data_IF_284357536034
#
_entry.id   IF_284357536034
#
_cell.length_a   1.000
_cell.length_b   1.000
_cell.length_c   1.000
_cell.angle_alpha   90.00
_cell.angle_beta   90.00
_cell.angle_gamma   90.00
#
_symmetry.space_group_name_H-M   'P 1'
#
loop_
_entity.id
_entity.type
_entity.pdbx_description
1 polymer ?
#
# COMPACT_ATOMS: atom_id res chain seq x y z
N UNK A 1 18.55 -5.65 -49.97
CA UNK A 1 19.10 -6.58 -48.92
C UNK A 1 17.12 -7.18 -48.58
N UNK A 2 16.99 -8.02 -48.89
CA UNK A 2 15.47 -8.27 -48.49
C UNK A 2 16.04 -9.87 -47.90
N UNK A 3 15.57 -9.66 -46.27
CA UNK A 3 15.52 -11.56 -45.92
C UNK A 3 13.88 -11.83 -46.14
N UNK A 4 14.22 -13.25 -46.05
CA UNK A 4 12.66 -13.84 -46.49
C UNK A 4 12.53 -13.79 -44.76
N UNK A 5 11.06 -13.37 -44.44
CA UNK A 5 10.08 -13.92 -43.35
C UNK A 5 9.71 -15.40 -43.44
N UNK A 6 10.67 -16.34 -42.61
CA UNK A 6 10.05 -17.92 -43.00
C UNK A 6 8.68 -17.64 -41.47
N UNK A 7 7.55 -17.90 -42.42
CA UNK A 7 6.38 -17.83 -41.40
C UNK A 7 6.49 -19.61 -40.61
N UNK A 8 7.35 -20.06 -39.81
CA UNK A 8 7.31 -21.12 -39.39
C UNK A 8 5.45 -21.04 -38.96
N UNK A 9 4.82 -22.47 -39.62
CA UNK A 9 3.68 -22.99 -39.06
C UNK A 9 3.82 -23.33 -38.10
N UNK A 10 2.43 -22.88 -37.24
CA UNK A 10 2.73 -23.03 -35.81
C UNK A 10 1.82 -24.35 -36.13
N UNK A 11 2.12 -25.50 -35.50
CA UNK A 11 1.82 -26.96 -35.51
C UNK A 11 0.32 -26.98 -34.74
N UNK A 12 -0.41 -27.25 -34.75
CA UNK A 12 -1.43 -27.12 -33.72
C UNK A 12 -1.37 -28.35 -32.99
N UNK A 13 -0.70 -27.88 -31.43
CA UNK A 13 -0.55 -29.21 -29.82
C UNK A 13 -2.10 -29.79 -30.51
N UNK A 14 -1.25 -31.11 -30.20
CA UNK A 14 -2.70 -32.24 -29.87
C UNK A 14 -3.70 -31.91 -28.98
N UNK A 15 -4.58 -31.77 -28.78
CA UNK A 15 -5.78 -32.01 -27.94
C UNK A 15 -5.44 -32.57 -26.77
N UNK A 16 -5.52 -32.07 -25.97
CA UNK A 16 -4.97 -32.14 -24.55
C UNK A 16 -5.97 -33.30 -23.83
N UNK A 17 -5.36 -34.14 -23.53
CA UNK A 17 -6.07 -35.16 -22.25
C UNK A 17 -7.03 -34.78 -21.33
N UNK A 18 -8.82 -35.13 -21.48
CA UNK A 18 -9.75 -34.68 -20.69
C UNK A 18 -9.38 -35.78 -19.56
N UNK A 19 -9.65 -35.41 -18.06
CA UNK A 19 -9.91 -35.92 -17.04
C UNK A 19 -11.62 -35.84 -16.95
N UNK A 20 -12.08 -37.25 -16.97
CA UNK A 20 -13.29 -37.19 -16.63
C UNK A 20 -13.78 -37.58 -15.03
N UNK A 21 -14.69 -36.95 -14.63
CA UNK A 21 -14.85 -36.88 -13.24
C UNK A 21 -16.60 -36.82 -12.78
N UNK A 22 -17.54 -37.32 -12.48
CA UNK A 22 -19.03 -37.31 -12.40
C UNK A 22 -19.39 -36.20 -11.59
N UNK A 23 -17.94 -36.22 -9.98
CA UNK A 23 -18.57 -35.37 -9.19
C UNK A 23 -17.99 -33.40 -9.58
N UNK A 24 -17.20 -33.48 -10.46
CA UNK A 24 -16.73 -32.16 -11.17
C UNK A 24 -17.91 -31.02 -10.99
N UNK A 25 -19.05 -31.96 -12.06
CA UNK A 25 -20.18 -30.49 -12.07
C UNK A 25 -20.62 -30.24 -11.03
N UNK A 26 -20.95 -30.85 -10.28
CA UNK A 26 -21.39 -30.55 -8.54
C UNK A 26 -20.73 -29.46 -8.04
N UNK A 27 -19.27 -29.76 -8.05
CA UNK A 27 -18.46 -29.02 -7.25
C UNK A 27 -18.38 -27.62 -7.92
N UNK A 28 -18.33 -27.42 -9.43
CA UNK A 28 -18.49 -26.21 -10.48
C UNK A 28 -19.57 -25.29 -9.91
N UNK A 29 -20.69 -26.23 -9.73
CA UNK A 29 -21.99 -25.29 -9.50
C UNK A 29 -22.30 -24.72 -8.11
N UNK A 30 -21.32 -25.42 -6.78
CA UNK A 30 -21.48 -25.33 -5.54
C UNK A 30 -20.45 -24.01 -5.39
N UNK A 31 -19.06 -23.58 -6.00
CA UNK A 31 -18.58 -22.85 -5.79
C UNK A 31 -19.10 -21.70 -7.06
N UNK A 32 -19.53 -22.01 -7.85
CA UNK A 32 -20.55 -21.06 -8.45
C UNK A 32 -21.72 -19.78 -7.96
N UNK A 33 -22.39 -20.24 -6.83
CA UNK A 33 -22.86 -19.84 -6.72
C UNK A 33 -22.34 -19.09 -5.04
N UNK A 34 -21.24 -19.37 -4.81
CA UNK A 34 -20.80 -18.38 -4.08
C UNK A 34 -20.09 -16.50 -4.02
N UNK A 35 -20.28 -15.74 -3.35
CA UNK A 35 -19.59 -14.50 -3.95
C UNK A 35 -18.42 -14.46 -4.29
N UNK A 36 -18.15 -14.67 -5.59
CA UNK A 36 -16.78 -14.85 -6.34
C UNK A 36 -16.39 -13.27 -7.08
N UNK A 37 -15.53 -13.22 -6.93
CA UNK A 37 -15.21 -12.01 -8.04
C UNK A 37 -15.36 -12.19 -9.38
N UNK A 38 -15.91 -10.86 -10.16
CA UNK A 38 -16.49 -11.11 -11.46
C UNK A 38 -15.39 -11.82 -12.63
N UNK A 39 -14.02 -11.95 -12.55
CA UNK A 39 -13.12 -12.27 -13.10
C UNK A 39 -13.06 -14.14 -12.91
N UNK A 40 -13.19 -14.00 -11.63
CA UNK A 40 -13.15 -15.75 -11.20
C UNK A 40 -14.66 -16.40 -11.13
N UNK A 41 -15.50 -15.66 -11.61
CA UNK A 41 -16.86 -16.22 -11.99
C UNK A 41 -17.47 -16.24 -13.38
N UNK A 42 -16.99 -15.29 -14.06
CA UNK A 42 -16.11 -16.10 -15.17
C UNK A 42 -15.49 -17.18 -15.96
N UNK A 43 -14.80 -17.10 -14.77
CA UNK A 43 -13.53 -18.68 -15.57
C UNK A 43 -14.12 -19.61 -14.89
N UNK A 44 -14.91 -19.74 -14.48
CA UNK A 44 -15.55 -21.30 -13.47
C UNK A 44 -17.08 -21.69 -14.24
N UNK A 45 -17.45 -20.00 -14.91
CA UNK A 45 -18.63 -20.37 -15.99
C UNK A 45 -18.05 -20.88 -16.72
N UNK A 46 -17.03 -20.59 -17.80
CA UNK A 46 -15.90 -21.23 -18.77
C UNK A 46 -15.48 -22.62 -18.48
N UNK A 47 -15.26 -22.84 -17.04
CA UNK A 47 -15.07 -24.22 -17.02
C UNK A 47 -16.20 -25.01 -17.26
N UNK A 48 -17.67 -24.83 -16.28
CA UNK A 48 -18.84 -24.96 -16.98
C UNK A 48 -19.18 -25.92 -17.68
N UNK A 49 -19.19 -24.77 -18.65
CA UNK A 49 -19.01 -24.91 -20.26
C UNK A 49 -18.56 -25.43 -21.18
N UNK A 50 -17.33 -25.76 -20.67
CA UNK A 50 -16.34 -26.82 -21.04
C UNK A 50 -16.88 -28.19 -20.74
N UNK A 51 -17.06 -28.42 -19.12
CA UNK A 51 -17.20 -29.77 -18.67
C UNK A 51 -18.54 -30.39 -19.65
N UNK A 52 -19.72 -29.57 -19.79
CA UNK A 52 -21.03 -29.78 -20.24
C UNK A 52 -20.97 -30.30 -21.71
N UNK A 53 -19.74 -29.69 -22.29
CA UNK A 53 -19.09 -29.70 -23.99
C UNK A 53 -17.87 -31.22 -23.72
N UNK A 54 -17.67 -31.56 -23.35
CA UNK A 54 -16.21 -32.55 -22.99
C UNK A 54 -16.46 -33.17 -22.16
N UNK A 55 -17.33 -33.82 -21.33
CA UNK A 55 -17.85 -34.73 -20.01
C UNK A 55 -16.81 -34.42 -18.83
N UNK A 56 -15.66 -33.57 -19.23
CA UNK A 56 -14.32 -33.23 -17.96
C UNK A 56 -13.45 -32.19 -18.34
N UNK A 57 -12.65 -32.11 -17.38
CA UNK A 57 -11.81 -30.99 -17.52
C UNK A 57 -10.43 -31.33 -17.99
N UNK A 58 -9.09 -30.71 -19.01
CA UNK A 58 -7.76 -30.73 -18.72
C UNK A 58 -7.17 -30.84 -17.72
N UNK A 59 -6.06 -31.49 -17.22
CA UNK A 59 -5.34 -31.15 -15.98
C UNK A 59 -5.30 -30.11 -15.75
N UNK A 60 -4.81 -29.02 -16.89
CA UNK A 60 -4.43 -27.49 -15.86
C UNK A 60 -5.79 -26.84 -15.46
N UNK A 61 -6.75 -26.76 -16.01
CA UNK A 61 -7.87 -26.37 -16.02
C UNK A 61 -8.31 -27.16 -14.20
N UNK A 62 -8.38 -28.46 -14.15
CA UNK A 62 -8.48 -29.08 -13.13
C UNK A 62 -7.34 -28.26 -11.76
N UNK A 63 -6.22 -28.04 -11.77
CA UNK A 63 -5.32 -27.77 -11.18
C UNK A 63 -5.79 -26.41 -10.80
N UNK A 64 -5.86 -25.28 -11.22
CA UNK A 64 -6.34 -24.57 -11.55
C UNK A 64 -8.07 -24.23 -10.69
N UNK A 65 -9.22 -25.23 -10.74
CA UNK A 65 -9.98 -24.95 -10.08
C UNK A 65 -9.84 -25.39 -8.61
N UNK A 66 -8.92 -26.25 -8.49
CA UNK A 66 -8.37 -26.59 -7.39
C UNK A 66 -7.72 -25.62 -6.56
N UNK A 67 -7.36 -24.66 -7.38
CA UNK A 67 -6.71 -23.28 -6.32
C UNK A 67 -7.58 -22.48 -6.15
N UNK A 68 -8.85 -22.39 -6.54
CA UNK A 68 -9.89 -21.77 -6.67
C UNK A 68 -10.72 -22.17 -5.42
N UNK A 69 -11.17 -23.70 -5.25
CA UNK A 69 -12.01 -24.46 -4.20
C UNK A 69 -11.14 -24.30 -2.95
N UNK A 70 -9.77 -24.33 -2.56
CA UNK A 70 -8.88 -24.25 -1.56
C UNK A 70 -9.45 -23.03 -1.26
N UNK A 71 -8.89 -21.77 -2.02
CA UNK A 71 -9.58 -20.41 -1.00
C UNK A 71 -10.74 -20.22 -0.72
N UNK A 72 -11.92 -21.18 -1.28
CA UNK A 72 -13.27 -21.14 -0.51
C UNK A 72 -13.59 -22.40 0.29
N UNK A 73 -12.33 -23.08 0.45
CA UNK A 73 -12.52 -24.20 1.65
C UNK A 73 -13.20 -23.72 3.35
N UNK A 74 -14.12 -24.14 4.04
CA UNK A 74 -14.41 -23.68 5.31
C UNK A 74 -13.40 -23.39 6.26
N UNK A 75 -12.03 -23.45 5.91
CA UNK A 75 -10.55 -23.52 6.77
C UNK A 75 -10.26 -21.71 6.50
N UNK A 76 -10.54 -22.15 4.83
CA UNK A 76 -9.54 -20.34 4.93
C UNK A 76 -11.23 -19.23 4.76
N UNK A 77 -12.28 -19.36 5.09
CA UNK A 77 -13.25 -18.70 5.65
C UNK A 77 -12.81 -18.28 7.05
N UNK A 78 -12.88 -19.45 7.78
CA UNK A 78 -12.04 -19.08 9.34
C UNK A 78 -11.03 -17.93 9.09
N UNK A 79 -10.50 -18.44 8.60
CA UNK A 79 -8.65 -17.08 8.50
C UNK A 79 -9.43 -16.26 8.46
N UNK A 80 -10.31 -15.99 7.21
CA UNK A 80 -10.51 -14.43 6.45
C UNK A 80 -11.42 -13.73 7.57
N UNK A 81 -12.05 -14.26 8.04
CA UNK A 81 -13.13 -13.83 9.52
C UNK A 81 -12.23 -13.02 10.55
N UNK A 82 -11.32 -13.91 10.90
CA UNK A 82 -10.23 -14.10 12.43
C UNK A 82 -9.44 -13.00 11.75
N UNK A 83 -8.94 -13.04 10.59
CA UNK A 83 -8.30 -11.46 10.07
C UNK A 83 -8.68 -10.27 9.81
N UNK A 84 -10.15 -10.11 9.54
CA UNK A 84 -11.03 -9.38 9.71
C UNK A 84 -10.84 -8.83 11.29
N UNK A 85 -11.34 -9.57 11.89
CA UNK A 85 -11.77 -9.14 13.55
C UNK A 85 -10.58 -8.41 13.79
N UNK A 86 -9.00 -9.41 13.73
CA UNK A 86 -7.18 -9.09 14.22
C UNK A 86 -7.30 -7.13 13.55
N UNK A 87 -7.67 -7.49 12.19
CA UNK A 87 -7.13 -6.00 11.47
C UNK A 87 -7.90 -5.07 12.13
N UNK A 88 -9.13 -5.11 12.22
CA UNK A 88 -9.98 -3.58 13.17
C UNK A 88 -9.69 -3.50 14.30
N UNK A 89 -9.31 -4.32 15.42
CA UNK A 89 -8.92 -4.50 16.23
C UNK A 89 -7.76 -3.76 16.79
N UNK A 90 -6.34 -3.88 16.12
CA UNK A 90 -5.20 -3.86 16.47
C UNK A 90 -4.23 -3.10 15.21
N UNK A 91 -4.50 -3.63 13.84
CA UNK A 91 -3.99 -2.53 12.36
C UNK A 91 -4.50 -1.70 12.09
N UNK A 92 -5.98 -1.14 12.13
CA UNK A 92 -6.37 -0.17 11.54
C UNK A 92 -5.80 1.07 11.66
N UNK A 93 -5.14 1.51 13.24
CA UNK A 93 -4.61 2.70 13.39
C UNK A 93 -3.74 2.80 12.31
N UNK A 94 -2.64 1.90 12.69
CA UNK A 94 -1.37 1.59 12.40
C UNK A 94 -1.19 1.81 10.51
N UNK A 95 -2.07 0.64 10.58
CA UNK A 95 -2.93 1.19 8.53
C UNK A 95 -2.84 2.56 8.31
N UNK A 96 -3.72 2.88 8.98
CA UNK A 96 -4.26 4.40 8.00
C UNK A 96 -3.11 5.63 8.47
N UNK A 97 -2.02 5.35 9.44
CA UNK A 97 -0.83 6.22 9.54
C UNK A 97 0.26 6.33 8.65
N UNK A 98 0.31 4.80 8.06
CA UNK A 98 1.06 4.41 6.82
C UNK A 98 0.47 4.63 5.60
N UNK A 99 -1.05 4.50 5.47
CA UNK A 99 -1.47 4.16 4.20
C UNK A 99 -1.35 6.01 3.62
N UNK A 100 -1.78 6.90 4.60
CA UNK A 100 -1.61 8.80 4.86
C UNK A 100 -0.29 8.92 4.17
N UNK A 101 0.87 8.49 4.63
CA UNK A 101 2.38 8.34 4.04
C UNK A 101 2.61 7.74 2.66
N UNK A 102 1.97 6.75 2.19
CA UNK A 102 1.70 5.28 0.94
C UNK A 102 0.81 6.54 -0.38
N UNK A 103 -0.22 7.23 0.52
CA UNK A 103 -1.23 7.63 -0.53
C UNK A 103 -0.59 8.88 -1.01
N UNK A 104 0.64 9.56 -0.93
CA UNK A 104 1.27 10.53 -1.90
C UNK A 104 2.42 9.83 -2.37
N UNK A 105 3.02 8.92 -2.60
CA UNK A 105 3.86 8.06 -3.11
C UNK A 105 3.29 7.30 -4.50
N UNK A 106 4.49 6.86 -4.97
CA UNK A 106 3.89 6.20 -6.38
C UNK A 106 3.47 4.41 -6.03
N UNK A 107 3.87 4.23 -4.37
CA UNK A 107 3.94 2.96 -4.14
C UNK A 107 3.02 2.79 -3.36
N UNK A 108 2.21 1.49 -3.07
CA UNK A 108 0.88 0.93 -2.67
C UNK A 108 -0.19 2.38 -2.54
N UNK A 109 -0.52 3.34 -3.32
CA UNK A 109 -0.87 3.92 -3.53
C UNK A 109 -2.88 3.93 -3.47
N UNK A 110 -2.78 2.76 -4.68
CA UNK A 110 -4.13 2.35 -4.72
C UNK A 110 -5.21 1.14 -3.83
N UNK A 111 -3.64 1.04 -2.41
CA UNK A 111 -4.28 0.34 -1.65
C UNK A 111 -4.61 1.12 -0.48
N UNK A 112 -3.45 2.26 -0.31
CA UNK A 112 -3.82 3.42 0.75
C UNK A 112 -5.07 4.41 0.16
N UNK A 113 -5.39 4.37 -0.63
CA UNK A 113 -6.62 5.21 -1.37
C UNK A 113 -7.94 4.09 -0.30
N UNK A 114 -7.73 3.15 -0.79
CA UNK A 114 -8.94 1.80 -0.37
C UNK A 114 -9.02 2.44 1.07
N UNK A 115 -7.73 2.08 1.76
CA UNK A 115 -8.08 2.33 3.32
C UNK A 115 -7.94 3.46 4.08
N UNK A 116 -8.05 4.66 3.32
CA UNK A 116 -8.33 6.37 3.59
C UNK A 116 -9.79 6.27 3.47
N UNK A 117 -10.27 5.88 2.04
CA UNK A 117 -11.74 5.87 1.91
C UNK A 117 -12.60 5.39 2.55
N UNK A 118 -12.41 4.14 2.15
CA UNK A 118 -13.26 3.04 2.78
C UNK A 118 -12.97 2.21 3.71
N UNK A 119 -13.84 3.05 5.51
CA UNK A 119 -13.64 2.49 6.21
C UNK A 119 -14.29 1.03 6.51
N UNK A 120 -15.04 0.33 5.78
CA UNK A 120 -15.36 -1.17 5.65
C UNK A 120 -14.20 -1.98 5.20
N UNK A 121 -13.63 -1.76 4.43
CA UNK A 121 -12.01 -2.17 3.20
C UNK A 121 -11.13 -2.86 4.47
N UNK A 122 -11.11 -3.51 4.32
CA UNK A 122 -10.11 -4.87 4.82
C UNK A 122 -9.11 -5.21 3.91
N UNK A 123 -7.77 -4.80 3.95
CA UNK A 123 -6.70 -5.42 2.65
C UNK A 123 -6.49 -7.10 3.10
N UNK A 124 -5.83 -7.43 1.94
CA UNK A 124 -6.00 -8.83 2.40
C UNK A 124 -4.45 -8.91 3.31
N UNK A 125 -4.48 -10.11 4.11
CA UNK A 125 -3.25 -10.54 4.58
C UNK A 125 -1.70 -10.22 3.98
N UNK A 126 -1.70 -11.06 2.63
CA UNK A 126 -0.79 -10.78 1.41
C UNK A 126 -0.48 -9.11 1.82
N UNK A 127 -1.36 -8.09 1.05
CA UNK A 127 -1.34 -6.72 0.58
C UNK A 127 -0.85 -6.14 1.88
N UNK A 128 -1.21 -6.63 3.07
CA UNK A 128 -1.11 -5.79 4.87
C UNK A 128 0.20 -5.99 4.67
N UNK A 129 0.79 -7.22 4.93
CA UNK A 129 2.34 -8.03 4.90
C UNK A 129 3.08 -7.07 4.64
N UNK A 130 3.10 -6.83 3.13
CA UNK A 130 3.63 -6.61 1.91
C UNK A 130 3.88 -4.77 2.74
N UNK A 131 2.45 -3.75 2.43
CA UNK A 131 2.68 -2.57 3.17
C UNK A 131 3.18 -2.72 4.12
N UNK A 132 3.36 -2.80 5.55
CA UNK A 132 3.49 -2.74 6.49
C UNK A 132 4.89 -3.24 6.83
N UNK A 133 5.38 -4.35 6.66
CA UNK A 133 6.64 -5.39 7.41
C UNK A 133 7.79 -4.22 6.01
N UNK A 134 7.90 -3.45 5.83
CA UNK A 134 8.93 -3.00 5.17
C UNK A 134 9.42 -1.99 5.56
N UNK A 135 10.67 -1.41 5.47
CA UNK A 135 11.42 -0.29 6.05
C UNK A 135 10.94 0.47 6.74
N UNK A 136 10.40 1.39 5.31
CA UNK A 136 9.42 2.88 5.04
C UNK A 136 8.49 2.95 6.07
N UNK A 137 7.55 2.07 6.18
CA UNK A 137 6.76 1.71 6.79
C UNK A 137 6.87 1.89 8.11
N UNK A 138 7.93 1.14 8.86
CA UNK A 138 8.13 0.68 10.20
C UNK A 138 8.94 2.06 10.57
N UNK A 139 9.91 2.70 9.66
CA UNK A 139 9.94 4.61 10.34
C UNK A 139 9.32 5.39 10.84
N UNK A 140 8.30 5.08 9.74
CA UNK A 140 6.92 5.90 9.78
C UNK A 140 6.07 5.94 10.65
N UNK A 141 5.80 4.84 11.14
CA UNK A 141 5.28 4.48 12.88
C UNK A 141 6.43 4.60 13.65
N UNK A 142 7.45 4.10 13.96
CA UNK A 142 8.34 4.97 15.00
C UNK A 142 8.61 6.22 14.75
N UNK A 143 8.27 7.14 13.57
CA UNK A 143 8.63 8.62 13.83
C UNK A 143 6.93 8.90 14.48
N UNK A 144 6.50 8.48 13.98
CA UNK A 144 4.61 8.93 14.60
C UNK A 144 4.11 8.83 16.07
N UNK A 145 4.96 7.43 16.85
CA UNK A 145 5.01 6.84 17.96
C UNK A 145 5.69 7.97 18.78
N UNK A 146 7.03 8.37 18.38
CA UNK A 146 7.92 9.01 19.18
C UNK A 146 7.14 10.47 19.49
N UNK A 147 7.03 11.02 20.69
CA UNK A 147 6.80 12.17 20.95
C UNK A 147 7.72 13.58 20.76
N UNK A 148 6.76 14.56 20.01
CA UNK A 148 7.18 15.77 19.49
C UNK A 148 8.40 16.73 19.86
N UNK A 149 9.71 16.88 20.07
CA UNK A 149 10.97 17.00 20.57
C UNK A 149 10.46 18.59 20.66
N UNK A 150 9.33 19.40 20.03
CA UNK A 150 9.16 20.56 20.17
C UNK A 150 7.66 20.84 20.41
N UNK A 151 7.45 21.54 21.40
CA UNK A 151 6.04 21.96 21.65
C UNK A 151 5.17 23.24 20.28
N UNK A 152 4.27 23.20 20.59
CA UNK A 152 3.79 24.19 19.89
C UNK A 152 3.78 25.52 20.60
N UNK A 153 4.17 26.52 19.50
CA UNK A 153 4.42 28.36 19.97
C UNK A 153 6.18 28.07 20.50
N UNK A 154 6.90 26.90 20.99
CA UNK A 154 8.16 27.17 20.84
C UNK A 154 9.23 27.84 20.22
N UNK A 155 9.84 28.88 20.33
CA UNK A 155 10.86 29.60 19.42
C UNK A 155 11.73 28.32 18.75
N UNK A 156 12.22 27.87 17.97
CA UNK A 156 13.07 26.96 17.02
C UNK A 156 13.95 27.74 16.02
N UNK A 157 15.20 27.47 15.87
CA UNK A 157 15.85 27.64 14.36
C UNK A 157 15.64 26.66 13.75
N UNK A 158 15.91 27.09 12.43
CA UNK A 158 16.10 26.10 11.08
C UNK A 158 17.29 25.74 11.45
N UNK A 159 18.02 24.84 11.07
CA UNK A 159 19.25 24.09 11.01
C UNK A 159 20.06 24.92 9.56
N UNK A 160 21.53 24.43 9.57
CA UNK A 160 22.15 25.10 8.43
C UNK A 160 22.10 23.83 7.55
N UNK A 161 21.78 22.76 7.78
CA UNK A 161 21.99 21.22 7.02
C UNK A 161 20.11 21.35 6.26
N UNK A 162 19.17 22.46 6.18
CA UNK A 162 17.71 21.95 5.69
C UNK A 162 18.41 22.58 4.34
N UNK A 163 17.06 21.50 3.80
CA UNK A 163 17.44 21.57 1.96
C UNK A 163 18.40 21.20 1.45
N UNK A 164 19.41 20.26 2.13
CA UNK A 164 20.62 19.82 0.93
C UNK A 164 20.17 18.81 -0.02
N UNK A 165 18.77 18.33 0.06
CA UNK A 165 18.13 17.18 -0.67
C UNK A 165 17.62 18.37 -1.90
N UNK A 166 17.25 17.47 -3.20
CA UNK A 166 16.71 18.62 -4.22
C UNK A 166 15.02 19.25 -3.73
N UNK A 167 14.33 18.24 -3.35
CA UNK A 167 13.04 18.81 -3.15
C UNK A 167 12.97 20.08 -1.98
N UNK A 168 14.15 19.68 -1.37
CA UNK A 168 14.01 20.39 -0.07
C UNK A 168 14.62 21.88 -0.26
N UNK A 169 15.01 22.12 -1.49
CA UNK A 169 16.33 23.32 -1.79
C UNK A 169 15.60 25.15 -1.84
N UNK A 170 14.16 24.73 -1.87
CA UNK A 170 13.65 25.84 -1.34
C UNK A 170 14.11 26.00 0.32
N UNK A 171 13.89 25.36 1.22
CA UNK A 171 14.22 26.27 2.50
C UNK A 171 15.50 26.43 2.59
N UNK A 172 16.88 26.42 1.81
CA UNK A 172 17.88 27.07 2.33
C UNK A 172 18.15 28.80 2.43
N UNK A 173 17.12 29.31 1.57
CA UNK A 173 16.49 30.47 2.07
C UNK A 173 16.64 31.24 3.59
N UNK A 174 15.87 30.05 4.28
CA UNK A 174 15.61 30.01 5.53
C UNK A 174 15.92 29.96 6.71
N UNK A 175 17.21 29.28 6.24
CA UNK A 175 18.73 28.83 6.94
C UNK A 175 18.78 29.54 7.94
N UNK A 176 19.28 29.11 9.38
CA UNK A 176 19.56 29.77 10.67
C UNK A 176 18.21 30.99 11.20
N UNK A 177 17.25 30.78 10.74
CA UNK A 177 16.31 31.92 10.73
C UNK A 177 15.95 31.41 12.51
N UNK A 178 15.82 32.08 12.75
CA UNK A 178 14.18 32.08 13.84
C UNK A 178 13.20 31.93 13.28
N UNK A 179 12.26 30.68 14.42
CA UNK A 179 10.98 30.93 13.77
C UNK A 179 10.36 30.24 15.38
N UNK A 180 8.87 30.05 14.70
CA UNK A 180 7.61 29.94 16.18
C UNK A 180 6.87 28.58 15.52
N UNK A 181 6.72 27.71 16.06
CA UNK A 181 6.10 26.04 15.93
C UNK A 181 4.93 26.71 16.66
N UNK A 182 3.58 26.68 15.20
CA UNK A 182 2.48 26.91 14.57
C UNK A 182 1.32 25.28 14.75
N UNK A 183 2.02 24.28 14.72
CA UNK A 183 1.53 23.30 14.73
C UNK A 183 2.88 22.12 14.48
N UNK A 184 2.13 21.15 15.44
CA UNK A 184 2.84 19.62 15.14
C UNK A 184 2.33 17.97 15.06
N UNK A 185 1.38 18.55 14.41
CA UNK A 185 0.30 16.66 14.45
C UNK A 185 -0.14 17.33 12.98
N UNK A 186 1.40 17.77 11.54
CA UNK A 186 0.83 17.18 10.42
C UNK A 186 1.48 15.68 9.96
N UNK A 187 0.92 15.29 8.95
CA UNK A 187 0.86 13.98 8.36
C UNK A 187 2.95 14.14 8.42
N UNK A 188 2.99 12.83 8.35
CA UNK A 188 4.66 12.14 7.90
C UNK A 188 4.98 12.20 6.36
N UNK A 189 5.59 12.65 6.21
CA UNK A 189 5.61 12.54 4.71
C UNK A 189 7.34 12.16 3.85
N UNK A 190 7.93 11.98 5.13
CA UNK A 190 9.20 11.38 5.07
C UNK A 190 9.56 10.45 5.68
N UNK A 191 10.25 9.10 4.91
CA UNK A 191 10.68 7.53 6.15
C UNK A 191 11.92 7.82 6.30
N UNK A 192 12.27 9.24 7.69
CA UNK A 192 13.47 9.34 7.86
C UNK A 192 13.53 9.47 9.42
N UNK A 193 14.60 9.14 10.39
CA UNK A 193 14.92 10.14 11.56
C UNK A 193 14.23 11.26 11.39
N UNK A 194 13.05 11.33 13.00
CA UNK A 194 12.97 13.58 13.03
C UNK A 194 12.19 13.34 11.95
N UNK A 195 10.93 12.42 11.09
CA UNK A 195 10.30 12.78 10.32
C UNK A 195 9.16 13.53 10.33
N UNK A 196 8.87 13.73 11.89
CA UNK A 196 7.66 14.20 12.49
C UNK A 196 7.73 15.67 11.83
N UNK A 197 6.36 15.91 11.43
CA UNK A 197 6.38 17.63 10.43
C UNK A 197 5.74 18.51 10.96
N UNK A 198 6.38 19.74 11.19
CA UNK A 198 5.88 21.00 12.04
C UNK A 198 5.16 22.00 11.02
N UNK A 199 4.41 22.52 11.12
CA UNK A 199 3.99 23.82 10.75
C UNK A 199 4.92 24.82 11.17
N UNK A 200 5.36 25.53 10.36
CA UNK A 200 6.60 26.82 11.17
C UNK A 200 6.43 28.30 10.79
N UNK A 201 6.37 29.13 11.38
CA UNK A 201 6.34 30.60 10.80
C UNK A 201 8.03 31.26 10.84
N UNK A 202 8.53 31.46 9.90
CA UNK A 202 10.00 31.92 10.24
C UNK A 202 9.75 33.42 10.51
N UNK A 203 10.73 34.18 10.96
CA UNK A 203 10.66 35.22 11.46
C UNK A 203 10.81 36.00 10.13
N UNK A 204 10.70 37.34 10.20
CA UNK A 204 9.84 38.13 8.63
C UNK A 204 9.91 37.68 7.48
N UNK A 205 8.99 36.37 7.58
CA UNK A 205 7.96 35.88 6.63
C UNK A 205 6.73 35.71 7.03
N UNK A 206 6.16 36.05 5.66
CA UNK A 206 4.46 36.49 5.47
C UNK A 206 3.70 34.98 5.91
N UNK A 207 4.50 33.72 5.02
CA UNK A 207 3.88 32.50 5.20
C UNK A 207 4.66 31.24 5.96
N UNK A 208 3.55 30.46 6.75
CA UNK A 208 4.10 29.54 7.16
C UNK A 208 4.44 28.29 6.43
N UNK A 209 5.53 27.95 6.84
CA UNK A 209 6.19 26.61 5.95
C UNK A 209 6.27 25.23 6.95
N UNK A 210 5.85 24.33 5.87
CA UNK A 210 6.19 22.88 6.77
C UNK A 210 7.74 22.10 6.85
N UNK A 211 8.01 21.79 7.94
CA UNK A 211 9.67 21.13 7.93
C UNK A 211 9.31 19.91 9.13
N UNK A 212 10.73 19.35 8.47
CA UNK A 212 10.82 17.86 9.14
C UNK A 212 11.91 18.29 10.08
N UNK A 213 10.88 17.56 11.66
CA UNK A 213 11.80 18.02 12.92
C UNK A 213 13.15 17.68 13.19
N UNK A 214 13.65 16.86 12.37
CA UNK A 214 15.45 16.82 11.42
C UNK A 214 16.08 18.38 11.32
N UNK A 215 14.89 19.00 10.61
CA UNK A 215 15.95 20.11 10.12
C UNK A 215 15.19 21.35 11.38
N UNK A 216 14.72 21.42 12.60
CA UNK A 216 14.69 22.41 13.37
C UNK A 216 15.56 21.84 14.57
N UNK A 217 16.38 22.86 15.44
CA UNK A 217 17.53 23.31 16.41
C UNK A 217 16.49 23.78 17.28
N UNK A 218 17.15 24.05 18.79
CA UNK A 218 16.90 24.72 20.00
C UNK A 218 17.78 26.04 19.15
N UNK A 219 17.17 27.34 19.40
CA UNK A 219 17.44 28.71 19.01
C UNK A 219 19.38 28.82 19.68
N UNK A 220 20.30 29.40 18.64
CA UNK A 220 21.51 29.67 18.96
C UNK A 220 21.82 31.12 19.09
N UNK A 221 22.93 31.40 19.96
CA UNK A 221 22.81 32.70 19.79
C UNK A 221 23.66 33.47 18.43
N UNK A 222 23.35 32.78 17.53
CA UNK A 222 24.05 33.01 16.29
C UNK A 222 22.43 33.12 15.04
N UNK A 223 21.28 33.05 16.29
CA UNK A 223 20.09 32.91 15.44
C UNK A 223 19.98 34.28 14.59
N UNK A 224 19.70 33.97 13.12
CA UNK A 224 19.06 34.97 12.45
C UNK A 224 17.58 35.56 12.33
N UNK A 225 16.94 37.15 12.57
CA UNK A 225 15.82 37.58 12.86
C UNK A 225 15.40 37.72 10.85
N UNK A 226 16.48 38.31 10.72
CA UNK A 226 16.25 38.39 8.75
C UNK A 226 17.10 37.71 8.07
#
# INVERSE_FOLDING_TARGET
MNWPRSYAGYSRSAPKEVKENPKLGLRLEKIKKENLAANTREFVESLLDFFNKRGGLTENQLASFEKIESRWSPQERVKLEIWEKEYRAEHLSDSKIVAEYYSRTGYFSTLAGQILTDETFVPSQKQYIKMMKNKYAHRVLEAYKVEPKFEKNAMVQIRSTAGTAIAERHLRQLRSRLCFILANDLPIVNATAGAKRYKVLPMGATKPVDFDEKHLMKPNKKGKYS
#
